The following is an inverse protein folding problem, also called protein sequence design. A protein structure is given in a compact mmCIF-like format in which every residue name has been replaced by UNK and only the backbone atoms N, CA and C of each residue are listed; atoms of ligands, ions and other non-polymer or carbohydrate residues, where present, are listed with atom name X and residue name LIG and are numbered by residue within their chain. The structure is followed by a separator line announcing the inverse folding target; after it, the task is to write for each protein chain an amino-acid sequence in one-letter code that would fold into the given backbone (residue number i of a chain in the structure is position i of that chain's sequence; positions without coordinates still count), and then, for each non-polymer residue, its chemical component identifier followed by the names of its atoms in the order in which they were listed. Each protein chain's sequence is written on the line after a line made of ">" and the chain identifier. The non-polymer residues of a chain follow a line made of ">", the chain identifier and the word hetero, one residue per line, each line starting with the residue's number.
data_IF_725556207757
#
_entry.id   IF_725556207757
#
_cell.length_a   1.000
_cell.length_b   1.000
_cell.length_c   1.000
_cell.angle_alpha   90.00
_cell.angle_beta   90.00
_cell.angle_gamma   90.00
#
_symmetry.space_group_name_H-M   'P 1'
#
loop_
_entity.id
_entity.type
_entity.pdbx_description
1 polymer ?
#
# COMPACT_ATOMS: atom_id res chain seq x y z
N UNK A 1 32.36 -40.62 -1.72
CA UNK A 1 31.63 -41.52 -2.90
C UNK A 1 30.08 -41.40 -1.81
N UNK A 2 29.10 -41.74 -2.88
CA UNK A 2 27.70 -41.81 -2.14
C UNK A 2 27.01 -42.07 -0.63
N UNK A 3 26.41 -41.27 -0.23
CA UNK A 3 24.48 -41.77 0.75
C UNK A 3 23.97 -40.89 -0.41
N UNK A 4 23.06 -41.27 -1.36
CA UNK A 4 21.89 -42.29 -1.86
C UNK A 4 20.69 -41.11 -1.35
N UNK A 5 20.12 -40.76 -2.31
CA UNK A 5 19.03 -39.99 -2.57
C UNK A 5 18.31 -41.72 -2.80
N UNK A 6 16.58 -41.46 -1.99
CA UNK A 6 15.76 -42.23 -1.85
C UNK A 6 14.49 -41.94 -0.96
N UNK A 7 13.80 -40.68 -1.49
CA UNK A 7 12.41 -41.08 -0.64
C UNK A 7 11.18 -40.42 -1.45
N UNK A 8 11.38 -40.71 -2.97
CA UNK A 8 10.53 -40.45 -3.82
C UNK A 8 9.88 -41.43 -4.48
N UNK A 9 8.55 -42.45 -3.78
CA UNK A 9 7.93 -43.74 -4.37
C UNK A 9 7.08 -44.33 -3.45
N UNK A 10 6.20 -43.20 -3.29
CA UNK A 10 4.68 -44.06 -2.85
C UNK A 10 3.80 -42.67 -2.77
N UNK A 11 2.76 -43.29 -3.78
CA UNK A 11 1.17 -42.59 -4.50
C UNK A 11 1.43 -41.91 -5.43
N UNK A 12 1.50 -42.63 -6.27
CA UNK A 12 0.80 -43.01 -7.63
C UNK A 12 0.36 -44.31 -7.73
N UNK A 13 -1.23 -44.38 -8.50
CA UNK A 13 -1.84 -45.53 -8.65
C UNK A 13 -2.79 -46.40 -7.66
N UNK A 14 -3.70 -45.61 -7.24
CA UNK A 14 -5.02 -46.59 -7.39
C UNK A 14 -6.02 -45.60 -7.74
N UNK A 15 -6.43 -45.69 -9.19
CA UNK A 15 -7.54 -46.57 -10.33
C UNK A 15 -9.22 -45.83 -9.94
N UNK A 16 -9.68 -45.08 -10.58
CA UNK A 16 -10.18 -45.04 -11.30
C UNK A 16 -11.56 -46.52 -11.03
N UNK A 17 -13.09 -45.59 -11.63
CA UNK A 17 -14.35 -46.06 -11.80
C UNK A 17 -14.93 -46.08 -10.66
N UNK A 18 -16.34 -45.43 -11.15
CA UNK A 18 -17.54 -45.28 -12.05
C UNK A 18 -18.01 -43.84 -11.91
N UNK A 19 -18.60 -43.20 -12.85
CA UNK A 19 -19.60 -42.85 -14.05
C UNK A 19 -21.29 -43.44 -13.32
N UNK A 20 -21.72 -42.36 -13.86
CA UNK A 20 -23.31 -42.07 -14.15
C UNK A 20 -24.27 -41.77 -13.29
N UNK A 21 -24.89 -40.71 -13.43
CA UNK A 21 -26.53 -40.58 -13.44
C UNK A 21 -27.80 -41.21 -12.57
N UNK A 22 -28.04 -40.25 -11.98
CA UNK A 22 -29.75 -39.92 -11.45
C UNK A 22 -30.11 -39.05 -10.82
N UNK A 23 -31.18 -38.13 -11.68
CA UNK A 23 -32.37 -37.40 -11.65
C UNK A 23 -32.37 -36.01 -10.24
N UNK A 24 -32.40 -34.81 -11.32
CA UNK A 24 -33.31 -33.72 -10.89
C UNK A 24 -35.00 -33.94 -10.25
N UNK A 25 -35.10 -33.62 -9.14
CA UNK A 25 -36.19 -33.52 -8.82
C UNK A 25 -36.56 -32.01 -8.22
N UNK A 26 -37.36 -31.36 -9.54
CA UNK A 26 -37.97 -29.75 -8.27
C UNK A 26 -38.52 -29.83 -7.73
N UNK A 27 -38.58 -28.00 -7.07
CA UNK A 27 -39.80 -27.39 -6.71
C UNK A 27 -40.30 -28.05 -5.74
N UNK A 28 -40.17 -26.94 -4.61
CA UNK A 28 -41.57 -26.35 -3.83
C UNK A 28 -41.03 -25.10 -2.85
N UNK A 29 -41.87 -23.98 -3.21
CA UNK A 29 -41.85 -23.20 -2.56
C UNK A 29 -42.62 -22.48 -1.28
N UNK A 30 -41.96 -22.53 -0.08
CA UNK A 30 -43.00 -21.58 0.57
C UNK A 30 -42.31 -20.46 1.36
N UNK A 31 -43.39 -19.13 1.45
CA UNK A 31 -42.50 -17.90 1.99
C UNK A 31 -43.02 -17.80 3.58
N UNK A 32 -42.12 -17.92 4.41
CA UNK A 32 -42.70 -17.51 5.97
C UNK A 32 -41.44 -16.48 6.74
N UNK A 33 -41.84 -15.24 6.70
CA UNK A 33 -41.56 -14.12 7.74
C UNK A 33 -41.76 -14.43 9.11
N UNK A 34 -40.69 -14.49 10.21
CA UNK A 34 -40.83 -13.61 10.78
C UNK A 34 -39.36 -12.98 11.57
N UNK A 35 -39.19 -11.90 12.24
CA UNK A 35 -38.56 -11.32 12.84
C UNK A 35 -38.00 -12.07 14.14
N UNK A 36 -36.44 -12.58 14.70
CA UNK A 36 -36.70 -11.19 16.13
C UNK A 36 -35.01 -11.26 16.60
N UNK A 37 -34.36 -10.04 17.06
CA UNK A 37 -33.19 -9.09 17.29
C UNK A 37 -32.63 -10.59 18.66
N UNK A 38 -31.31 -10.28 18.89
CA UNK A 38 -30.66 -9.90 19.83
C UNK A 38 -29.09 -9.82 19.85
N UNK A 39 -28.63 -8.79 20.06
CA UNK A 39 -27.26 -8.75 19.95
C UNK A 39 -26.80 -8.75 22.01
N UNK A 40 -25.87 -9.79 22.40
CA UNK A 40 -25.06 -9.33 23.41
C UNK A 40 -23.59 -9.34 23.76
N UNK A 41 -23.57 -8.22 23.85
CA UNK A 41 -21.83 -7.92 24.45
C UNK A 41 -21.69 -7.61 25.51
N UNK A 42 -20.75 -8.31 26.14
CA UNK A 42 -19.76 -7.57 27.23
C UNK A 42 -19.51 -9.05 28.18
N UNK A 43 -18.50 -9.05 29.23
CA UNK A 43 -17.37 -8.01 29.51
C UNK A 43 -16.27 -8.68 30.14
N UNK A 44 -15.27 -7.42 30.28
CA UNK A 44 -14.06 -7.18 30.52
C UNK A 44 -14.03 -8.17 31.82
N UNK A 45 -13.14 -8.42 31.98
CA UNK A 45 -12.30 -8.75 33.56
C UNK A 45 -10.50 -8.47 33.56
N UNK A 46 -10.48 -7.87 34.35
CA UNK A 46 -9.30 -7.36 34.93
C UNK A 46 -8.59 -8.20 35.92
N UNK A 47 -7.44 -8.23 36.23
CA UNK A 47 -6.36 -7.75 37.39
C UNK A 47 -4.62 -8.17 37.40
N UNK A 48 -3.89 -7.59 37.46
CA UNK A 48 -2.70 -7.11 38.61
C UNK A 48 -2.08 -8.71 38.62
N UNK A 49 -0.56 -8.43 37.97
CA UNK A 49 0.41 -7.95 39.56
C UNK A 49 1.74 -8.18 38.71
N UNK A 50 2.81 -7.29 40.14
CA UNK A 50 3.72 -7.70 40.46
C UNK A 50 5.21 -7.78 39.43
N UNK A 51 6.09 -6.97 38.94
CA UNK A 51 6.86 -6.54 39.77
C UNK A 51 7.91 -7.84 39.81
N UNK A 52 9.27 -7.21 39.20
CA UNK A 52 10.83 -7.46 39.93
C UNK A 52 12.05 -6.69 39.26
N UNK A 53 12.75 -6.16 40.37
CA UNK A 53 13.73 -5.36 40.37
C UNK A 53 14.89 -6.24 40.02
N UNK A 54 15.98 -5.92 39.04
CA UNK A 54 16.94 -5.82 39.67
C UNK A 54 17.92 -4.23 38.90
N UNK A 55 18.90 -4.05 39.93
CA UNK A 55 20.28 -2.91 40.06
C UNK A 55 21.46 -3.54 39.22
N UNK A 56 22.26 -2.83 38.61
CA UNK A 56 23.52 -2.48 39.10
C UNK A 56 24.21 -1.60 38.00
N UNK A 57 24.22 -0.32 38.92
CA UNK A 57 25.15 0.82 38.76
C UNK A 57 26.22 0.64 37.18
N UNK A 58 26.59 2.43 36.82
CA UNK A 58 27.41 2.47 36.64
C UNK A 58 28.52 1.84 35.34
N UNK A 59 28.82 3.12 34.79
CA UNK A 59 30.17 3.55 34.08
C UNK A 59 29.93 4.97 32.73
N UNK A 60 30.30 6.19 33.74
CA UNK A 60 30.33 7.13 33.41
C UNK A 60 32.18 6.84 32.76
N UNK A 61 32.72 7.59 31.54
CA UNK A 61 33.37 8.91 30.86
C UNK A 61 34.19 8.23 29.51
N UNK A 62 33.66 8.90 28.43
CA UNK A 62 34.03 10.06 27.80
C UNK A 62 35.09 9.77 26.65
N UNK A 63 34.88 10.30 25.62
CA UNK A 63 36.09 10.67 24.85
C UNK A 63 37.14 10.11 24.19
N UNK A 64 37.81 9.80 22.78
CA UNK A 64 38.18 10.71 22.04
C UNK A 64 38.20 10.11 20.65
N UNK A 65 38.15 11.70 20.08
CA UNK A 65 37.67 11.79 18.17
C UNK A 65 39.44 11.14 17.98
N UNK A 66 39.68 10.71 16.43
CA UNK A 66 40.42 11.23 15.85
C UNK A 66 39.48 11.78 14.25
N UNK A 67 40.13 13.08 13.79
CA UNK A 67 40.02 13.77 12.68
C UNK A 67 41.17 13.34 11.93
N UNK A 68 40.50 12.41 10.53
CA UNK A 68 41.35 12.61 9.22
C UNK A 68 40.47 13.58 8.30
N UNK A 69 40.90 14.78 7.88
CA UNK A 69 40.98 15.32 6.54
C UNK A 69 40.16 14.10 5.71
N UNK A 70 39.59 14.85 4.94
CA UNK A 70 38.74 14.89 3.32
C UNK A 70 38.47 16.15 3.50
N UNK A 71 39.15 16.84 2.95
CA UNK A 71 39.48 18.06 1.72
C UNK A 71 38.08 18.53 0.86
N UNK A 72 37.90 19.52 1.72
CA UNK A 72 36.39 19.86 0.88
C UNK A 72 36.47 20.45 -0.13
N UNK A 73 36.48 19.65 -0.86
CA UNK A 73 35.62 19.54 -2.65
C UNK A 73 34.90 20.03 -2.61
N UNK A 74 34.49 21.89 -3.49
CA UNK A 74 33.26 22.48 -3.50
C UNK A 74 31.70 21.40 -4.06
N UNK A 75 31.19 21.02 -2.68
CA UNK A 75 29.51 21.14 -3.17
C UNK A 75 29.02 21.98 -4.31
N UNK A 76 28.74 21.68 -5.65
CA UNK A 76 28.19 22.72 -6.55
C UNK A 76 27.06 23.10 -5.83
N UNK A 77 27.45 24.37 -5.66
CA UNK A 77 26.12 25.99 -5.20
C UNK A 77 24.92 25.88 -6.34
N UNK A 78 24.83 24.97 -7.41
CA UNK A 78 24.24 25.34 -8.83
C UNK A 78 22.65 24.37 -8.29
N UNK A 79 22.85 23.73 -7.54
CA UNK A 79 21.35 22.69 -7.55
C UNK A 79 20.33 23.64 -6.77
N UNK A 80 20.84 24.62 -5.72
CA UNK A 80 19.71 25.10 -4.77
C UNK A 80 18.36 25.99 -6.13
N UNK A 81 19.50 26.46 -7.10
CA UNK A 81 18.47 27.60 -7.86
C UNK A 81 17.57 26.55 -8.63
N UNK A 82 18.20 25.56 -9.38
CA UNK A 82 17.16 24.20 -10.03
C UNK A 82 16.16 23.84 -9.19
N UNK A 83 16.20 23.46 -8.03
CA UNK A 83 15.43 22.87 -6.71
C UNK A 83 14.22 24.17 -6.83
N UNK A 84 14.45 24.91 -6.24
CA UNK A 84 13.87 26.24 -5.81
C UNK A 84 12.75 26.71 -7.03
N UNK A 85 13.04 26.21 -8.67
CA UNK A 85 12.55 26.55 -9.90
C UNK A 85 11.58 25.19 -10.15
N UNK A 86 12.29 24.02 -9.93
CA UNK A 86 11.50 22.99 -9.94
C UNK A 86 10.60 22.97 -8.48
N UNK A 87 10.56 23.62 -7.56
CA UNK A 87 9.62 23.31 -6.46
C UNK A 87 8.44 24.58 -7.03
N UNK A 88 8.98 25.58 -7.79
CA UNK A 88 7.91 26.93 -7.74
C UNK A 88 7.04 26.14 -9.22
N UNK A 89 7.18 25.39 -9.95
CA UNK A 89 6.41 24.53 -10.87
C UNK A 89 5.63 23.47 -10.44
N UNK A 90 6.39 22.70 -9.59
CA UNK A 90 5.57 22.05 -9.00
C UNK A 90 4.31 22.71 -8.07
N UNK A 91 4.29 23.27 -7.13
CA UNK A 91 2.97 24.19 -6.88
C UNK A 91 1.97 24.17 -7.41
N UNK A 92 2.24 24.54 -8.51
CA UNK A 92 0.73 24.30 -9.42
C UNK A 92 0.06 23.35 -9.95
N UNK A 93 0.91 22.20 -9.69
CA UNK A 93 0.29 21.11 -9.68
C UNK A 93 -1.02 20.47 -9.54
N UNK A 94 -1.98 20.42 -10.49
CA UNK A 94 -3.26 20.40 -9.92
C UNK A 94 -4.07 19.19 -10.74
N UNK A 95 -3.44 18.73 -11.45
CA UNK A 95 -3.76 17.41 -12.25
C UNK A 95 -4.32 16.18 -11.45
N UNK A 96 -4.83 15.68 -11.03
CA UNK A 96 -5.44 14.73 -10.44
C UNK A 96 -5.55 13.27 -11.18
N UNK A 97 -5.50 13.59 -12.55
CA UNK A 97 -5.62 12.35 -13.56
C UNK A 97 -4.89 11.27 -13.66
N UNK A 98 -5.40 9.99 -14.13
CA UNK A 98 -4.59 9.08 -13.91
C UNK A 98 -3.04 8.93 -14.59
N UNK A 99 -3.18 9.69 -15.68
CA UNK A 99 -2.08 9.82 -16.75
C UNK A 99 -1.07 10.65 -16.33
N UNK A 100 -1.40 11.97 -15.55
CA UNK A 100 -0.37 12.55 -14.77
C UNK A 100 0.28 12.13 -13.55
N UNK A 101 -0.38 11.31 -12.96
CA UNK A 101 0.31 11.03 -11.39
C UNK A 101 0.48 10.33 -11.77
N UNK A 102 0.58 8.85 -12.63
CA UNK A 102 1.06 7.50 -12.66
C UNK A 102 2.51 8.20 -13.41
N UNK A 103 2.84 9.07 -14.42
CA UNK A 103 3.56 9.51 -14.76
C UNK A 103 4.53 10.16 -14.09
N UNK A 104 4.34 10.65 -13.08
CA UNK A 104 4.80 11.76 -12.12
C UNK A 104 5.69 10.81 -11.18
N UNK A 105 4.11 9.74 -10.54
CA UNK A 105 4.95 8.94 -9.69
C UNK A 105 6.30 7.53 -10.20
N UNK A 106 5.97 7.88 -11.86
CA UNK A 106 7.10 6.90 -12.39
C UNK A 106 8.21 7.35 -12.63
N UNK A 107 8.39 8.77 -12.88
CA UNK A 107 9.67 9.66 -13.06
C UNK A 107 10.32 10.28 -11.57
N UNK A 108 9.64 10.75 -10.69
CA UNK A 108 10.15 10.97 -9.39
C UNK A 108 9.91 9.92 -8.33
N UNK A 109 9.75 9.23 -8.31
CA UNK A 109 9.34 8.28 -7.35
C UNK A 109 8.69 8.22 -6.24
N UNK A 110 7.91 9.52 -6.02
CA UNK A 110 7.16 9.94 -4.72
C UNK A 110 5.87 10.57 -5.74
N UNK A 111 4.97 10.93 -4.26
CA UNK A 111 3.91 11.69 -5.08
C UNK A 111 3.67 12.99 -5.10
N UNK A 112 3.32 13.38 -6.04
CA UNK A 112 3.10 14.79 -6.61
C UNK A 112 2.40 15.81 -5.01
N UNK A 113 3.16 16.71 -5.01
CA UNK A 113 2.75 17.53 -3.80
C UNK A 113 1.56 17.84 -3.57
N UNK A 114 0.07 17.99 -3.90
CA UNK A 114 -0.92 17.79 -3.64
C UNK A 114 -1.88 17.34 -2.87
N UNK A 115 -0.98 15.77 -2.71
CA UNK A 115 -1.17 14.71 -2.08
C UNK A 115 -1.02 14.47 -0.66
N UNK A 116 -1.86 14.20 0.10
CA UNK A 116 -1.50 14.62 1.39
C UNK A 116 -2.36 12.86 2.11
N UNK A 117 -1.55 12.47 3.08
CA UNK A 117 -1.86 11.06 3.74
C UNK A 117 -3.31 11.82 4.31
N UNK A 118 -3.87 10.79 4.61
CA UNK A 118 -5.17 10.88 5.89
C UNK A 118 -4.75 11.38 7.22
N UNK A 119 -3.91 11.34 7.29
CA UNK A 119 -3.39 11.37 8.39
C UNK A 119 -3.17 13.09 8.74
N UNK A 120 -2.29 13.54 7.49
CA UNK A 120 -2.37 14.88 7.48
C UNK A 120 -3.77 15.33 7.53
N UNK A 121 -4.57 14.92 6.65
CA UNK A 121 -6.22 15.70 6.48
C UNK A 121 -6.19 16.01 7.76
N UNK A 122 -6.57 14.74 8.05
CA UNK A 122 -7.35 14.63 10.08
C UNK A 122 -6.54 16.21 10.46
N UNK A 123 -5.56 16.39 10.37
CA UNK A 123 -4.65 17.22 11.32
C UNK A 123 -4.73 18.30 11.19
N UNK A 124 -5.30 19.00 9.60
CA UNK A 124 -5.70 20.17 9.48
C UNK A 124 -6.70 20.90 9.96
N UNK A 125 -7.62 19.87 9.98
CA UNK A 125 -8.57 20.29 10.16
C UNK A 125 -9.79 20.47 9.65
N UNK A 126 -11.28 20.53 9.58
CA UNK A 126 -12.10 20.98 8.91
C UNK A 126 -13.04 19.76 8.45
N UNK A 127 -13.59 20.20 7.30
CA UNK A 127 -14.27 18.48 6.79
C UNK A 127 -13.45 17.82 5.57
N UNK A 128 -13.92 16.84 5.38
CA UNK A 128 -13.42 16.11 4.10
C UNK A 128 -13.32 17.61 2.72
N UNK A 129 -14.55 17.43 2.66
CA UNK A 129 -14.65 18.63 1.36
C UNK A 129 -13.78 20.01 1.14
N UNK A 130 -13.66 20.36 2.68
CA UNK A 130 -12.38 21.67 2.62
C UNK A 130 -11.25 21.20 1.89
N UNK A 131 -10.75 20.15 2.41
CA UNK A 131 -9.14 19.18 2.10
C UNK A 131 -9.19 19.07 1.05
N UNK A 132 -10.25 18.25 0.13
CA UNK A 132 -10.31 17.97 -1.10
C UNK A 132 -10.06 18.92 -1.85
N UNK A 133 -10.78 20.39 -1.71
CA UNK A 133 -10.71 21.29 -2.85
C UNK A 133 -9.25 22.38 -2.84
N UNK A 134 -8.46 21.24 -2.23
CA UNK A 134 -7.01 21.80 -2.16
C UNK A 134 -5.87 20.82 -2.50
N UNK A 135 -6.59 19.77 -1.81
CA UNK A 135 -5.27 18.50 -1.97
C UNK A 135 -5.89 17.33 -1.92
N UNK A 136 -5.31 16.23 -2.42
CA UNK A 136 -5.95 14.84 -2.50
C UNK A 136 -5.28 13.53 -1.96
N UNK A 137 -6.23 12.84 -1.39
CA UNK A 137 -5.25 11.57 -0.36
C UNK A 137 -4.69 10.93 -1.15
N UNK A 138 -3.47 10.21 -0.48
CA UNK A 138 -2.46 9.52 -1.12
C UNK A 138 -1.22 9.60 -0.01
N UNK A 139 -0.58 8.64 -0.32
CA UNK A 139 0.77 7.92 0.28
C UNK A 139 0.52 6.70 1.48
N UNK A 140 -0.77 6.47 2.04
CA UNK A 140 -1.03 5.62 3.12
C UNK A 140 -1.03 4.31 2.49
N UNK A 141 -0.40 3.23 3.43
CA UNK A 141 0.05 1.97 3.05
C UNK A 141 -1.31 1.38 2.52
N UNK A 142 -0.79 0.93 1.82
CA UNK A 142 -2.30 -0.46 0.74
C UNK A 142 -1.00 -1.98 1.14
N UNK A 143 -2.70 -2.56 2.26
CA UNK A 143 -2.20 -3.59 2.72
C UNK A 143 -2.33 -4.76 1.83
N UNK A 144 -3.04 -5.02 0.70
CA UNK A 144 -2.85 -5.63 -0.28
C UNK A 144 -3.49 -7.05 0.70
N UNK A 145 -4.39 -7.44 1.55
CA UNK A 145 -5.82 -8.04 2.17
C UNK A 145 -5.98 -9.36 1.24
N UNK A 146 -6.52 -8.83 0.01
CA UNK A 146 -7.24 -9.54 -0.71
C UNK A 146 -6.07 -10.34 -1.30
N UNK A 147 -5.10 -9.98 -1.72
CA UNK A 147 -3.88 -10.79 -2.67
C UNK A 147 -3.98 -10.53 -4.12
N UNK A 148 -4.74 -9.56 -4.24
CA UNK A 148 -4.89 -9.44 -5.94
C UNK A 148 -3.63 -9.14 -6.73
N UNK A 149 -2.72 -8.02 -5.69
CA UNK A 149 -1.36 -7.61 -6.13
C UNK A 149 -0.41 -8.84 -6.09
N UNK A 150 0.63 -8.82 -6.75
CA UNK A 150 1.99 -9.66 -6.75
C UNK A 150 2.75 -9.49 -5.76
N UNK A 151 2.85 -10.74 -4.80
CA UNK A 151 3.69 -10.34 -3.57
C UNK A 151 5.42 -10.71 -3.76
N UNK A 152 6.25 -10.41 -3.44
CA UNK A 152 7.48 -10.40 -3.02
C UNK A 152 8.26 -9.49 -1.82
N UNK A 153 9.40 -10.35 -1.01
CA UNK A 153 9.77 -10.28 0.08
C UNK A 153 10.40 -8.50 0.19
N UNK A 154 10.25 -7.84 0.97
CA UNK A 154 10.71 -6.68 1.01
C UNK A 154 9.41 -5.42 -0.10
N UNK A 155 8.50 -6.31 -0.60
CA UNK A 155 7.59 -5.34 -1.63
C UNK A 155 6.54 -4.48 -0.78
N UNK A 156 6.28 -3.31 -0.68
CA UNK A 156 5.17 -2.93 -0.10
C UNK A 156 4.60 -2.06 -0.83
N UNK A 157 3.06 -1.68 -1.00
CA UNK A 157 2.36 -0.66 -1.57
C UNK A 157 2.03 0.31 -1.29
N UNK A 158 1.89 1.47 -1.77
CA UNK A 158 1.09 2.90 -1.08
C UNK A 158 -0.23 3.09 -2.09
N UNK A 159 -1.28 3.32 -2.23
CA UNK A 159 -2.58 3.84 -2.39
C UNK A 159 -2.53 5.75 -2.78
N UNK A 160 -3.22 6.12 -3.55
CA UNK A 160 -3.73 7.61 -4.17
C UNK A 160 -5.07 7.55 -4.65
N UNK A 161 -5.69 8.92 -4.06
CA UNK A 161 -7.09 8.78 -4.99
C UNK A 161 -6.70 9.69 -6.50
N UNK A 162 -7.47 9.16 -7.61
CA UNK A 162 -7.36 9.59 -8.68
C UNK A 162 -8.93 10.41 -8.96
N UNK A 163 -8.88 11.54 -10.29
CA UNK A 163 -9.33 12.42 -10.23
C UNK A 163 -10.62 12.74 -9.19
N UNK A 164 -9.87 13.34 -7.44
CA UNK A 164 -10.29 13.63 -6.48
C UNK A 164 -10.27 15.05 -6.33
N UNK A 165 -9.45 15.65 -7.09
CA UNK A 165 -9.00 17.48 -6.11
C UNK A 165 -10.78 18.29 -6.87
N UNK A 166 -10.87 19.08 -5.90
CA UNK A 166 -12.42 19.54 -6.19
C UNK A 166 -13.41 18.93 -6.31
N UNK A 167 -13.59 17.88 -6.22
CA UNK A 167 -14.71 17.04 -6.03
C UNK A 167 -15.49 16.76 -5.00
N UNK A 168 -16.62 16.73 -4.35
CA UNK A 168 -17.16 16.07 -2.82
C UNK A 168 -16.71 15.13 -2.37
N UNK A 169 -16.46 14.21 -2.90
CA UNK A 169 -16.17 12.44 -3.04
C UNK A 169 -14.71 12.04 -3.20
N UNK A 170 -14.10 11.16 -2.51
CA UNK A 170 -13.01 10.65 -2.86
C UNK A 170 -13.14 9.92 -3.71
N UNK A 171 -14.56 9.43 -4.47
CA UNK A 171 -14.70 8.18 -5.56
C UNK A 171 -14.17 7.11 -5.64
N UNK A 172 -14.17 5.86 -6.27
CA UNK A 172 -13.97 4.92 -6.54
C UNK A 172 -12.56 4.35 -6.93
N UNK A 173 -12.00 5.53 -7.40
CA UNK A 173 -10.73 5.48 -8.44
C UNK A 173 -9.74 5.64 -7.51
N UNK A 174 -8.06 4.46 -7.49
CA UNK A 174 -7.40 4.60 -7.11
C UNK A 174 -6.17 4.27 -8.12
N UNK A 175 -4.84 4.40 -7.70
CA UNK A 175 -3.71 4.15 -7.99
C UNK A 175 -2.80 3.58 -6.86
N UNK A 176 -2.61 2.40 -7.07
CA UNK A 176 -1.65 1.22 -5.93
C UNK A 176 0.00 1.08 -6.80
N UNK A 177 0.64 1.63 -6.14
CA UNK A 177 2.45 1.96 -6.35
C UNK A 177 3.40 1.26 -5.60
N UNK A 178 4.22 0.41 -5.78
CA UNK A 178 4.81 -0.34 -5.04
C UNK A 178 6.44 0.29 -4.94
N UNK A 179 7.13 0.42 -3.91
CA UNK A 179 8.44 0.56 -3.85
C UNK A 179 9.16 0.16 -5.04
N UNK A 180 8.62 -0.95 -5.49
CA UNK A 180 9.96 -1.32 -6.79
C UNK A 180 9.00 -1.13 -8.02
N UNK A 181 8.47 -0.21 -8.09
CA UNK A 181 8.02 -0.02 -9.57
C UNK A 181 6.78 -0.67 -10.13
N UNK A 182 6.38 -1.79 -9.35
CA UNK A 182 4.79 -1.83 -10.16
C UNK A 182 3.57 -0.57 -9.63
N UNK A 183 3.00 -0.85 -10.67
CA UNK A 183 1.89 0.62 -10.63
C UNK A 183 0.53 -0.01 -11.45
N UNK A 184 -0.36 0.11 -10.09
CA UNK A 184 -1.91 -0.91 -10.71
C UNK A 184 -2.90 0.37 -10.75
N UNK A 185 -3.86 -0.03 -11.14
CA UNK A 185 -5.44 1.23 -11.14
C UNK A 185 -6.30 0.42 -11.18
N UNK A 186 -7.17 0.96 -10.81
CA UNK A 186 -8.69 0.55 -9.91
C UNK A 186 -9.28 1.50 -10.13
N UNK A 187 -10.11 1.20 -11.05
CA UNK A 187 -11.87 2.42 -10.99
C UNK A 187 -13.00 1.83 -10.55
N UNK A 188 -13.41 0.56 -9.31
CA UNK A 188 -13.76 -0.48 -8.95
C UNK A 188 -13.74 -0.56 -7.40
N UNK A 189 -12.93 0.59 -7.22
CA UNK A 189 -12.93 0.45 -5.41
C UNK A 189 -12.19 -1.05 -5.28
N UNK A 190 -11.28 -1.01 -5.30
CA UNK A 190 -10.20 -2.17 -5.52
C UNK A 190 -10.92 -3.87 -5.92
N UNK A 191 -11.64 -3.77 -6.30
CA UNK A 191 -12.27 -5.67 -6.96
C UNK A 191 -11.53 -5.77 -7.60
N UNK A 192 -10.81 -4.84 -8.87
CA UNK A 192 -10.30 -5.43 -9.90
C UNK A 192 -8.94 -4.36 -10.24
N UNK A 193 -7.96 -5.11 -10.41
CA UNK A 193 -6.60 -4.28 -11.46
C UNK A 193 -6.18 -4.41 -12.44
N UNK A 194 -5.68 -3.10 -13.23
CA UNK A 194 -5.15 -3.03 -14.37
C UNK A 194 -3.60 -2.35 -14.46
N UNK A 195 -2.71 -3.52 -14.73
CA UNK A 195 -1.30 -3.25 -14.53
C UNK A 195 -1.19 -1.97 -15.59
N UNK A 196 -0.30 -0.65 -14.92
CA UNK A 196 0.06 0.36 -15.74
C UNK A 196 1.66 0.13 -16.19
N UNK A 197 2.54 0.15 -15.04
CA UNK A 197 4.12 -0.02 -15.26
C UNK A 197 4.66 -1.66 -14.57
N UNK A 198 5.42 -1.84 -14.86
CA UNK A 198 5.88 -3.11 -14.37
C UNK A 198 7.60 -2.73 -13.67
N UNK A 199 7.89 -2.11 -13.57
CA UNK A 199 9.30 -1.62 -13.21
C UNK A 199 9.42 -0.08 -13.42
N UNK A 200 10.49 0.47 -12.60
CA UNK A 200 10.84 2.04 -13.17
C UNK A 200 11.48 2.48 -13.79
N UNK A 201 11.63 1.65 -14.74
CA UNK A 201 12.55 1.97 -16.68
C UNK A 201 11.54 2.62 -17.03
N UNK A 202 12.15 3.70 -17.63
CA UNK A 202 11.12 4.41 -18.69
C UNK A 202 11.22 4.45 -20.32
N UNK A 203 11.52 3.28 -20.59
CA UNK A 203 11.90 2.34 -21.90
C UNK A 203 10.03 2.29 -22.39
N UNK A 204 9.03 1.91 -21.71
CA UNK A 204 8.19 1.57 -22.08
C UNK A 204 6.40 2.42 -21.45
N UNK A 205 6.38 3.43 -22.79
CA UNK A 205 6.05 4.47 -22.08
C UNK A 205 4.36 4.00 -23.70
N UNK A 206 4.54 2.97 -23.39
CA UNK A 206 3.04 2.04 -24.79
C UNK A 206 1.68 1.72 -24.65
N UNK A 207 1.32 2.22 -23.26
CA UNK A 207 0.01 1.38 -22.52
C UNK A 207 -0.93 3.08 -21.75
N UNK A 208 -0.65 4.11 -22.10
CA UNK A 208 -1.22 5.60 -21.96
C UNK A 208 -2.34 6.44 -22.57
#
# INVERSE_FOLDING_TARGET
>A
MLKKIKRYLVFLCVFALATTNIVELDSYIEEGTLETASIDTSKVSEKESESCTNDVTIGEEESEKPQEDITATAIPLLDKEQSLKEQEKIEDFKDTSLKTVSYYIHTYQKLPPIYITKKEAYNLGGSLEEVMNKKSIGGDYFGNYQGLLPKKEGRTYRECDIDTLGTDSRGRKRLVYSNDGLMYYTDDHYASFTLLYSHWDSTNLQNL
#
